data_IF_476594352925
#
_entry.id   IF_476594352925
#
_cell.length_a   1.000
_cell.length_b   1.000
_cell.length_c   1.000
_cell.angle_alpha   90.00
_cell.angle_beta   90.00
_cell.angle_gamma   90.00
#
_symmetry.space_group_name_H-M   'P 1'
#
loop_
_entity.id
_entity.type
_entity.pdbx_description
1 polymer ?
#
# COMPACT_ATOMS: atom_id res chain seq x y z
N UNK A 1 -17.66 46.77 21.69
CA UNK A 1 -17.09 46.21 20.73
C UNK A 1 -15.51 45.13 21.43
N UNK A 2 -15.49 44.97 22.59
CA UNK A 2 -14.59 43.20 23.04
C UNK A 2 -15.09 42.06 23.16
N UNK A 3 -16.79 42.27 23.14
CA UNK A 3 -16.94 40.71 23.15
C UNK A 3 -16.91 40.16 21.35
N UNK A 4 -17.07 40.61 20.47
CA UNK A 4 -16.81 40.43 19.09
C UNK A 4 -15.39 39.53 18.82
N UNK A 5 -14.29 40.26 19.39
CA UNK A 5 -12.63 39.50 19.20
C UNK A 5 -12.46 38.36 20.10
N UNK A 6 -13.64 38.29 21.04
CA UNK A 6 -13.31 36.66 21.38
C UNK A 6 -14.00 36.09 20.91
N UNK A 7 -15.19 36.22 20.09
CA UNK A 7 -15.89 34.85 19.18
C UNK A 7 -15.10 34.57 18.23
N UNK A 8 -14.53 35.57 17.98
CA UNK A 8 -13.50 34.75 16.59
C UNK A 8 -12.20 33.82 17.18
N UNK A 9 -11.35 34.47 17.74
CA UNK A 9 -10.41 33.84 18.88
C UNK A 9 -10.89 32.31 19.34
N UNK A 10 -12.16 32.15 19.94
CA UNK A 10 -12.72 30.81 19.84
C UNK A 10 -13.35 29.96 18.37
N UNK A 11 -13.72 30.68 18.07
CA UNK A 11 -13.46 29.89 16.45
C UNK A 11 -12.76 29.79 15.69
N UNK A 12 -12.09 30.61 15.83
CA UNK A 12 -10.19 30.11 14.69
C UNK A 12 -9.78 28.59 15.64
N UNK A 13 -10.05 29.05 17.12
CA UNK A 13 -9.46 27.85 18.33
C UNK A 13 -9.96 26.05 17.72
N UNK A 14 -11.50 26.30 17.56
CA UNK A 14 -12.38 25.74 17.50
C UNK A 14 -11.82 24.68 15.45
N UNK A 15 -11.58 25.47 14.75
CA UNK A 15 -11.12 25.41 13.67
C UNK A 15 -9.77 24.41 13.47
N UNK A 16 -8.79 24.94 14.45
CA UNK A 16 -7.18 24.09 14.94
C UNK A 16 -7.69 22.81 15.20
N UNK A 17 -8.37 22.15 15.65
CA UNK A 17 -9.24 21.14 16.72
C UNK A 17 -10.09 19.83 16.06
N UNK A 18 -10.38 20.55 14.64
CA UNK A 18 -10.29 19.72 13.58
C UNK A 18 -9.49 18.88 12.64
N UNK A 19 -8.15 19.28 13.08
CA UNK A 19 -6.90 18.80 12.19
C UNK A 19 -6.17 17.69 13.01
N UNK A 20 -7.14 16.64 13.73
CA UNK A 20 -6.57 15.42 13.66
C UNK A 20 -7.59 14.94 12.71
N UNK A 21 -6.12 14.75 11.86
CA UNK A 21 -6.17 13.78 10.29
C UNK A 21 -6.41 12.60 10.95
N UNK A 22 -8.30 12.23 11.00
CA UNK A 22 -8.79 10.86 11.31
C UNK A 22 -7.98 9.58 10.13
N UNK A 23 -6.58 9.65 9.72
CA UNK A 23 -6.17 8.41 9.16
C UNK A 23 -7.04 7.20 9.79
N UNK A 24 -8.03 6.64 8.53
CA UNK A 24 -8.40 5.40 9.00
C UNK A 24 -7.39 4.52 9.57
N UNK A 25 -8.21 3.35 10.24
CA UNK A 25 -7.01 2.49 10.77
C UNK A 25 -6.55 1.52 9.39
N UNK A 26 -5.02 1.41 9.90
CA UNK A 26 -4.30 0.96 9.02
C UNK A 26 -4.36 -0.64 9.11
N UNK A 27 -5.29 -1.77 7.64
CA UNK A 27 -5.56 -3.36 8.07
C UNK A 27 -3.95 -4.36 7.87
N UNK A 28 -3.41 -4.35 9.10
CA UNK A 28 -2.86 -5.69 8.37
C UNK A 28 -3.78 -6.89 7.70
N UNK A 29 -3.19 -7.67 6.60
CA UNK A 29 -3.76 -8.36 5.22
C UNK A 29 -2.91 -9.66 5.42
N UNK A 30 -3.73 -10.75 5.83
CA UNK A 30 -2.85 -12.21 5.32
C UNK A 30 -2.61 -12.33 4.20
N UNK A 31 -1.99 -11.94 2.84
CA UNK A 31 -2.15 -11.81 1.10
C UNK A 31 -2.28 -13.70 1.06
N UNK A 32 -1.26 -14.25 2.21
CA UNK A 32 -1.09 -15.95 1.18
C UNK A 32 -2.56 -16.49 1.71
N UNK A 33 -3.41 -16.20 2.29
CA UNK A 33 -4.46 -16.47 2.79
C UNK A 33 -5.84 -16.07 1.63
N UNK A 34 -5.66 -14.76 1.25
CA UNK A 34 -6.35 -14.30 0.22
C UNK A 34 -5.82 -15.57 -1.14
N UNK A 35 -4.85 -15.67 -1.98
CA UNK A 35 -4.24 -16.05 -2.51
C UNK A 35 -4.50 -17.69 -2.56
N UNK A 36 -4.59 -18.23 -1.22
CA UNK A 36 -5.40 -19.66 -0.83
C UNK A 36 -6.86 -19.64 -1.50
N UNK A 37 -7.51 -18.72 -0.98
CA UNK A 37 -8.75 -18.80 -1.89
C UNK A 37 -9.13 -18.23 -3.28
N UNK A 38 -8.18 -18.19 -4.07
CA UNK A 38 -8.13 -18.23 -5.02
C UNK A 38 -7.20 -19.46 -6.21
N UNK A 39 -7.09 -20.52 -4.96
CA UNK A 39 -6.58 -22.06 -5.23
C UNK A 39 -5.07 -21.77 -5.58
N UNK A 40 -4.56 -20.27 -5.50
CA UNK A 40 -2.95 -20.52 -5.55
C UNK A 40 -2.29 -20.42 -4.14
N UNK A 41 -1.37 -21.54 -4.33
CA UNK A 41 -0.71 -22.20 -2.89
C UNK A 41 0.51 -22.60 -3.37
N UNK A 42 1.75 -22.51 -2.35
CA UNK A 42 3.06 -22.93 -2.72
C UNK A 42 3.40 -24.30 -3.48
N UNK A 43 2.31 -25.38 -2.67
CA UNK A 43 2.13 -26.50 -2.79
C UNK A 43 1.11 -27.37 -4.18
N UNK A 44 0.59 -26.15 -4.63
CA UNK A 44 -0.41 -26.65 -6.12
C UNK A 44 -0.01 -26.85 -7.18
N UNK A 45 -0.36 -27.30 -8.04
CA UNK A 45 0.01 -27.19 -9.72
C UNK A 45 -0.23 -25.60 -10.08
N UNK A 46 -0.36 -24.46 -9.78
CA UNK A 46 -0.63 -23.23 -9.87
C UNK A 46 0.74 -22.40 -8.93
N UNK A 47 1.53 -23.09 -8.42
CA UNK A 47 2.48 -22.38 -7.87
C UNK A 47 3.31 -21.53 -8.68
N UNK A 48 3.33 -21.84 -9.56
CA UNK A 48 4.18 -20.80 -10.82
C UNK A 48 3.48 -20.09 -11.87
N UNK A 49 2.20 -20.00 -11.36
CA UNK A 49 1.40 -19.33 -12.13
C UNK A 49 1.51 -17.24 -11.92
N UNK A 50 1.91 -16.77 -12.39
CA UNK A 50 1.89 -15.56 -12.31
C UNK A 50 0.85 -14.98 -11.72
N UNK A 51 1.24 -14.02 -9.89
CA UNK A 51 -0.26 -13.40 -9.61
C UNK A 51 -0.72 -12.29 -10.11
N UNK A 52 -1.55 -11.83 -10.43
CA UNK A 52 -2.58 -10.79 -10.63
C UNK A 52 -3.16 -9.99 -9.51
N UNK A 53 -2.02 -9.42 -8.94
CA UNK A 53 -2.44 -8.48 -7.57
C UNK A 53 -3.70 -7.59 -7.54
N UNK A 54 -4.31 -7.59 -8.90
CA UNK A 54 -5.73 -7.06 -9.06
C UNK A 54 -6.30 -7.66 -8.43
N UNK A 55 -6.18 -8.69 -8.43
CA UNK A 55 -7.41 -9.48 -8.03
C UNK A 55 -7.47 -10.20 -6.43
N UNK A 56 -6.08 -10.52 -5.80
CA UNK A 56 -5.72 -10.52 -4.74
C UNK A 56 -5.65 -9.73 -3.86
N UNK A 57 -5.61 -8.13 -3.85
CA UNK A 57 -6.27 -7.50 -3.03
C UNK A 57 -7.60 -7.46 -3.09
N UNK A 58 -8.25 -7.23 -2.38
CA UNK A 58 -9.88 -7.31 -1.67
C UNK A 58 -10.14 -6.32 -0.69
N UNK A 59 -9.40 -4.95 -0.95
CA UNK A 59 -9.97 -3.99 -0.39
C UNK A 59 -9.92 -2.82 -0.91
N UNK A 60 -10.44 -1.25 -0.62
CA UNK A 60 -10.67 -0.68 -2.01
C UNK A 60 -8.86 0.34 -2.14
N UNK A 61 -8.32 0.42 -3.27
CA UNK A 61 -7.16 0.91 -3.23
C UNK A 61 -6.96 1.82 -4.84
N UNK A 62 -5.36 2.68 -4.89
CA UNK A 62 -5.49 2.94 -5.84
C UNK A 62 -3.58 2.87 -6.26
N UNK A 63 -3.01 2.27 -5.71
CA UNK A 63 -1.83 1.91 -5.49
C UNK A 63 -1.16 1.03 -4.35
N UNK A 64 -0.30 -0.17 -5.50
CA UNK A 64 0.34 -0.89 -4.57
C UNK A 64 1.71 -0.80 -4.52
N UNK A 65 2.31 -1.05 -3.72
CA UNK A 65 4.12 -0.84 -3.35
C UNK A 65 3.95 -2.56 -2.85
N UNK A 66 5.12 -2.89 -4.00
CA UNK A 66 5.40 -4.06 -3.86
C UNK A 66 7.13 -3.81 -3.26
N UNK A 67 7.05 -4.66 -2.12
CA UNK A 67 8.32 -3.98 -1.44
C UNK A 67 9.29 -5.35 -1.17
N UNK A 68 10.62 -5.66 -1.87
CA UNK A 68 11.31 -6.62 -2.38
C UNK A 68 11.55 -6.96 -0.86
N UNK A 69 12.64 -8.60 -0.53
CA UNK A 69 13.77 -8.60 0.12
C UNK A 69 14.83 -7.86 0.21
N UNK A 70 15.13 -7.59 1.34
CA UNK A 70 16.27 -6.65 2.19
C UNK A 70 15.98 -5.22 1.19
N UNK A 71 15.24 -4.71 1.01
CA UNK A 71 14.68 -2.89 0.96
C UNK A 71 14.95 -2.18 2.13
N UNK A 72 15.97 -1.34 2.05
CA UNK A 72 16.41 -0.64 2.88
C UNK A 72 15.56 0.82 3.12
N UNK A 73 15.69 1.28 4.53
CA UNK A 73 14.80 2.59 4.79
C UNK A 73 15.14 3.48 3.82
N UNK A 74 16.26 3.65 2.86
CA UNK A 74 16.54 4.75 1.91
C UNK A 74 15.37 4.50 0.53
N UNK A 75 14.88 3.13 0.35
CA UNK A 75 14.18 3.15 -0.71
C UNK A 75 13.03 2.97 -0.16
N UNK A 76 12.37 3.22 0.77
CA UNK A 76 10.83 3.48 1.28
C UNK A 76 10.74 4.62 1.41
N UNK A 77 11.41 5.65 0.86
CA UNK A 77 10.98 6.86 1.23
C UNK A 77 10.42 7.35 0.01
N UNK A 78 10.76 6.02 -1.26
CA UNK A 78 9.62 6.34 -2.36
C UNK A 78 8.08 6.02 -2.48
N UNK A 79 8.13 5.32 -0.84
CA UNK A 79 6.46 5.19 -0.33
C UNK A 79 6.33 6.76 -0.21
N UNK A 80 5.49 7.77 -1.29
CA UNK A 80 4.72 9.03 -1.04
C UNK A 80 3.50 8.69 -0.15
N UNK A 81 3.25 8.37 1.22
CA UNK A 81 1.51 8.28 1.68
C UNK A 81 1.87 8.81 2.88
N UNK A 82 1.03 9.88 3.03
CA UNK A 82 0.80 10.59 4.44
C UNK A 82 1.08 9.85 5.35
N UNK A 83 0.85 8.84 5.78
CA UNK A 83 0.85 7.72 7.41
C UNK A 83 1.55 6.71 7.37
N UNK A 84 2.54 6.50 6.10
CA UNK A 84 3.34 5.53 5.61
C UNK A 84 4.37 5.01 7.04
N UNK A 85 4.67 6.28 7.62
CA UNK A 85 5.20 6.18 8.68
C UNK A 85 4.73 5.59 10.23
N UNK A 86 3.60 5.19 10.40
CA UNK A 86 2.92 4.65 10.92
C UNK A 86 2.94 2.76 10.94
N UNK A 87 3.67 2.70 10.02
CA UNK A 87 4.10 1.23 9.38
C UNK A 87 5.70 0.58 9.03
N UNK A 88 6.05 1.97 8.99
CA UNK A 88 7.55 1.83 8.38
C UNK A 88 8.70 1.25 9.06
N UNK A 89 8.49 0.96 10.44
CA UNK A 89 9.46 0.12 11.31
C UNK A 89 8.93 -1.47 10.72
N UNK A 90 7.72 -1.47 10.65
CA UNK A 90 7.35 -3.25 10.45
C UNK A 90 7.23 -3.42 9.29
N UNK A 91 7.18 -2.77 8.09
CA UNK A 91 7.63 -2.78 6.72
C UNK A 91 9.08 -3.27 6.49
N UNK A 92 10.43 -2.24 7.24
CA UNK A 92 11.20 -2.81 7.08
C UNK A 92 11.73 -3.62 8.32
N UNK A 93 11.99 -4.09 8.97
CA UNK A 93 11.95 -5.11 10.04
C UNK A 93 11.78 -6.50 8.93
N UNK A 94 9.86 -6.54 8.54
CA UNK A 94 10.22 -7.86 7.56
C UNK A 94 10.68 -8.23 6.56
N UNK A 95 11.17 -6.91 5.77
CA UNK A 95 12.20 -6.69 4.20
C UNK A 95 13.12 -7.52 4.56
N UNK A 96 13.85 -7.81 6.23
CA UNK A 96 15.13 -8.98 6.17
C UNK A 96 14.56 -10.03 5.84
N UNK A 97 13.75 -10.55 5.96
CA UNK A 97 13.49 -12.07 5.07
C UNK A 97 13.45 -11.83 3.56
N UNK A 98 13.73 -13.06 3.39
CA UNK A 98 14.48 -13.74 2.09
C UNK A 98 12.90 -14.55 0.97
N UNK A 99 12.27 -14.94 2.07
CA UNK A 99 11.18 -15.51 1.50
C UNK A 99 9.53 -15.20 1.32
N UNK A 100 9.30 -13.66 1.56
CA UNK A 100 8.56 -13.30 1.30
C UNK A 100 8.85 -11.69 1.00
N UNK A 101 7.83 -10.65 0.51
CA UNK A 101 7.83 -9.82 -0.05
C UNK A 101 6.57 -8.88 0.73
N UNK A 102 6.96 -7.65 0.68
CA UNK A 102 5.77 -6.85 1.50
C UNK A 102 5.02 -5.78 0.36
N UNK A 103 3.48 -6.14 0.96
CA UNK A 103 2.56 -5.38 0.24
C UNK A 103 2.12 -4.01 0.74
N UNK A 104 2.02 -2.79 0.36
CA UNK A 104 1.76 -1.79 0.81
C UNK A 104 0.54 -1.01 -0.34
N UNK A 105 -0.60 -1.22 0.43
CA UNK A 105 -1.88 -0.63 0.14
C UNK A 105 -2.50 0.86 0.29
N UNK A 106 -2.30 1.42 -1.04
CA UNK A 106 -2.60 2.88 -0.69
C UNK A 106 -3.64 3.38 -1.15
N UNK A 107 -4.44 4.11 -0.68
CA UNK A 107 -5.83 4.65 -0.97
C UNK A 107 -5.86 6.33 -0.87
N UNK A 108 -5.75 7.46 -1.90
CA UNK A 108 -6.08 8.72 -1.84
C UNK A 108 -4.79 9.13 -0.84
N UNK A 109 -3.82 8.72 -1.35
CA UNK A 109 -2.29 9.06 -0.46
C UNK A 109 -2.35 8.62 0.82
N UNK A 110 -3.03 7.43 1.06
CA UNK A 110 -2.74 7.08 2.54
C UNK A 110 -2.86 5.40 2.31
N UNK A 111 -1.85 5.25 2.93
CA UNK A 111 -1.81 3.24 3.69
C UNK A 111 -3.15 3.32 4.37
N UNK A 112 -3.98 2.39 3.75
CA UNK A 112 -4.99 1.82 4.12
C UNK A 112 -4.97 0.15 4.91
N UNK A 113 -3.83 -0.04 3.96
CA UNK A 113 -3.61 -1.87 3.90
C UNK A 113 -2.22 -1.94 4.01
N UNK A 114 -1.45 -3.13 4.61
CA UNK A 114 0.09 -3.84 4.51
C UNK A 114 -0.16 -5.28 4.86
N UNK A 115 0.97 -5.71 3.95
CA UNK A 115 0.75 -7.32 4.41
C UNK A 115 2.02 -8.46 3.73
N UNK A 116 2.25 -9.42 4.54
CA UNK A 116 3.21 -10.34 3.47
C UNK A 116 2.73 -10.93 2.73
N UNK A 117 3.51 -11.12 1.95
CA UNK A 117 2.96 -12.52 0.16
C UNK A 117 4.53 -13.56 0.08
N UNK A 118 3.92 -14.50 0.04
CA UNK A 118 4.94 -15.60 -0.31
C UNK A 118 5.86 -15.02 -1.76
N UNK A 119 7.13 -15.34 -1.51
CA UNK A 119 7.55 -14.70 -2.81
C UNK A 119 7.50 -15.88 -3.73
N UNK A 120 6.26 -15.45 -4.73
CA UNK A 120 5.91 -15.93 -6.09
C UNK A 120 5.91 -15.15 -7.14
N UNK A 121 6.14 -15.96 -8.19
CA UNK A 121 5.91 -14.59 -9.97
C UNK A 121 5.26 -13.37 -9.55
N UNK A 122 4.92 -12.38 -9.69
CA UNK A 122 3.85 -11.70 -10.08
C UNK A 122 3.77 -11.06 -11.59
N UNK A 123 2.45 -11.16 -11.68
CA UNK A 123 2.22 -10.37 -13.30
C UNK A 123 3.63 -8.98 -13.52
N UNK A 124 4.32 -9.33 -14.15
CA UNK A 124 4.87 -7.88 -14.34
C UNK A 124 4.13 -7.18 -15.19
N UNK A 125 3.43 -7.25 -16.24
CA UNK A 125 3.00 -6.86 -16.95
C UNK A 125 2.31 -4.93 -17.33
N UNK A 126 1.68 -5.45 -15.53
CA UNK A 126 1.14 -4.17 -14.99
C UNK A 126 2.09 -3.41 -13.82
N UNK A 127 4.00 -4.27 -13.84
CA UNK A 127 4.46 -3.91 -12.88
C UNK A 127 5.29 -2.00 -13.48
N UNK A 128 5.29 -1.30 -12.29
CA UNK A 128 6.27 -0.01 -13.07
C UNK A 128 7.31 0.06 -12.17
N UNK A 129 8.40 -0.02 -11.82
CA UNK A 129 9.73 0.07 -11.34
C UNK A 129 9.54 1.91 -11.22
N UNK A 130 10.10 1.92 -9.59
CA UNK A 130 10.29 3.23 -9.01
C UNK A 130 11.75 3.39 -8.64
N UNK A 131 12.25 4.54 -8.56
CA UNK A 131 13.20 4.95 -7.99
C UNK A 131 13.72 3.80 -6.75
N UNK A 132 15.01 3.54 -6.27
CA UNK A 132 14.89 2.76 -5.09
C UNK A 132 14.97 1.37 -5.25
N UNK A 133 14.70 0.69 -6.38
CA UNK A 133 14.06 -0.72 -6.52
C UNK A 133 12.49 -1.36 -6.15
N UNK A 134 11.90 -0.03 -5.61
CA UNK A 134 10.87 -0.55 -5.63
C UNK A 134 9.86 -0.90 -6.51
N UNK A 135 9.41 -1.38 -6.42
CA UNK A 135 7.38 -1.68 -7.58
C UNK A 135 6.43 -1.64 -8.07
N UNK A 136 5.56 -0.58 -8.39
CA UNK A 136 4.39 -0.69 -8.21
C UNK A 136 3.24 -0.88 -9.22
N UNK A 137 2.55 -0.84 -8.62
CA UNK A 137 1.45 -1.50 -9.33
C UNK A 137 0.08 -0.36 -9.33
N UNK A 138 -0.74 0.07 -10.22
CA UNK A 138 -1.64 1.63 -9.85
C UNK A 138 -3.44 0.56 -10.61
N UNK A 139 -3.92 0.97 -9.81
CA UNK A 139 -5.51 0.55 -10.29
C UNK A 139 -5.57 0.90 -12.03
N UNK A 140 -5.77 1.64 -12.56
CA UNK A 140 -5.39 1.82 -14.00
C UNK A 140 -4.87 0.60 -14.64
N UNK A 141 -3.68 0.13 -14.53
CA UNK A 141 -2.99 -1.25 -14.70
C UNK A 141 -3.82 -2.37 -14.86
N UNK A 142 -4.77 -2.50 -13.89
CA UNK A 142 -5.72 -3.48 -13.73
C UNK A 142 -6.97 -3.39 -14.18
N UNK A 143 -7.02 -2.43 -15.61
CA UNK A 143 -8.38 -2.27 -16.56
C UNK A 143 -7.59 -2.71 -17.99
N UNK A 144 -8.53 -3.56 -18.65
CA UNK A 144 -8.44 -3.90 -19.69
C UNK A 144 -7.95 -2.88 -20.98
N UNK A 145 -7.74 -1.83 -20.76
CA UNK A 145 -7.75 -0.97 -22.06
C UNK A 145 -6.68 0.10 -21.52
N UNK A 146 -5.52 -0.43 -20.71
CA UNK A 146 -4.53 0.46 -20.03
C UNK A 146 -3.87 0.72 -21.08
N UNK A 147 -3.75 -0.24 -22.16
CA UNK A 147 -2.67 -0.59 -23.73
C UNK A 147 -2.60 -0.21 -24.82
N UNK A 148 -4.20 1.01 -24.96
CA UNK A 148 -4.01 1.52 -26.63
C UNK A 148 -3.85 2.86 -26.43
N UNK A 149 -3.07 3.61 -25.54
CA UNK A 149 -2.85 5.25 -25.71
C UNK A 149 -0.87 5.20 -25.02
N UNK A 150 -0.94 4.52 -26.68
CA UNK A 150 0.68 4.92 -26.54
C UNK A 150 0.82 5.83 -27.80
#
# INVERSE_FOLDING_TARGET
MKRIKVITLVLLLMLQLNVCKQSGPITKIDFDQNLKSLGIDKNSSNANQPIDLCKVVNVDWDLIWIIPPYTTAASLKAIDAENFSEIEDKVLAASDADWFQQLVVVKQNKVVAYGEIALLPLDSTKARRSEGSLVSITKQDCTPNAGLAR
#
